data_IF_249588121061
#
_entry.id   IF_249588121061
#
_cell.length_a   1.000
_cell.length_b   1.000
_cell.length_c   1.000
_cell.angle_alpha   90.00
_cell.angle_beta   90.00
_cell.angle_gamma   90.00
#
_symmetry.space_group_name_H-M   'P 1'
#
loop_
_entity.id
_entity.type
_entity.pdbx_description
1 polymer ?
#
# COMPACT_ATOMS: atom_id res chain seq x y z
N UNK A 1 -17.62 -15.55 17.53
CA UNK A 1 -16.72 -14.47 18.48
C UNK A 1 -16.65 -13.25 17.22
N UNK A 2 -16.88 -12.24 18.21
CA UNK A 2 -16.95 -11.21 17.27
C UNK A 2 -15.93 -10.59 17.29
N UNK A 3 -15.41 -10.58 16.34
CA UNK A 3 -13.41 -9.29 16.17
C UNK A 3 -13.78 -7.92 16.65
N UNK A 4 -13.50 -7.49 17.54
CA UNK A 4 -13.77 -6.26 18.15
C UNK A 4 -13.38 -4.81 17.60
N UNK A 5 -12.31 -5.19 16.41
CA UNK A 5 -11.97 -4.27 15.36
C UNK A 5 -12.31 -4.10 13.91
N UNK A 6 -13.38 -4.65 13.63
CA UNK A 6 -14.37 -3.98 12.59
C UNK A 6 -14.89 -3.05 12.40
N UNK A 7 -14.55 -1.71 12.59
CA UNK A 7 -14.94 -0.51 12.87
C UNK A 7 -15.67 -0.28 11.21
N UNK A 8 -17.18 0.04 11.37
CA UNK A 8 -17.75 0.21 10.11
C UNK A 8 -17.76 1.60 9.51
N UNK A 9 -16.53 1.34 9.49
CA UNK A 9 -16.27 3.27 9.01
C UNK A 9 -16.33 3.09 7.18
N UNK A 10 -15.96 2.25 6.85
CA UNK A 10 -16.10 1.67 5.15
C UNK A 10 -16.19 3.49 4.43
N UNK A 11 -16.39 3.23 3.40
CA UNK A 11 -16.40 4.24 2.45
C UNK A 11 -17.03 5.68 2.46
N UNK A 12 -18.09 5.62 3.14
CA UNK A 12 -19.13 6.81 3.99
C UNK A 12 -18.25 7.38 5.22
N UNK A 13 -17.71 6.44 6.00
CA UNK A 13 -17.01 7.38 7.03
C UNK A 13 -15.53 7.78 6.39
N UNK A 14 -15.33 7.09 5.67
CA UNK A 14 -13.78 8.18 4.92
C UNK A 14 -14.39 9.58 4.06
N UNK A 15 -15.73 9.25 3.69
CA UNK A 15 -16.52 10.53 3.11
C UNK A 15 -16.15 11.36 4.09
N UNK A 16 -16.54 11.40 5.40
CA UNK A 16 -16.91 12.11 6.03
C UNK A 16 -15.26 13.23 6.61
N UNK A 17 -14.04 12.28 6.56
CA UNK A 17 -12.89 12.88 7.55
C UNK A 17 -12.55 13.20 6.15
N UNK A 18 -12.57 12.69 4.95
CA UNK A 18 -11.58 13.42 3.63
C UNK A 18 -11.91 14.79 4.00
N UNK A 19 -12.86 15.84 3.90
CA UNK A 19 -12.33 17.21 4.26
C UNK A 19 -11.29 17.74 5.74
N UNK A 20 -10.96 16.64 6.09
CA UNK A 20 -9.75 17.17 6.97
C UNK A 20 -8.32 17.67 6.46
N UNK A 21 -7.84 18.85 6.66
CA UNK A 21 -6.90 19.23 6.28
C UNK A 21 -5.51 19.13 7.64
N UNK A 22 -6.06 18.68 8.55
CA UNK A 22 -5.01 18.17 9.83
C UNK A 22 -4.38 17.14 9.94
N UNK A 23 -5.47 15.81 9.11
CA UNK A 23 -5.28 14.43 9.35
C UNK A 23 -3.69 14.13 8.64
N UNK A 24 -2.80 13.99 9.11
CA UNK A 24 -1.60 13.29 8.58
C UNK A 24 -1.49 11.50 7.98
N UNK A 25 -1.93 10.64 9.27
CA UNK A 25 -2.20 9.50 9.12
C UNK A 25 -3.24 8.95 9.30
N UNK A 26 -3.38 7.66 8.48
CA UNK A 26 -4.89 6.91 8.66
C UNK A 26 -4.80 5.70 7.97
N UNK A 27 -4.62 4.80 9.53
CA UNK A 27 -4.87 3.56 9.34
C UNK A 27 -5.96 3.27 9.87
N UNK A 28 -6.91 2.82 8.61
CA UNK A 28 -8.05 2.30 8.41
C UNK A 28 -8.17 0.71 7.64
N UNK A 29 -7.52 -0.10 7.87
CA UNK A 29 -7.23 -1.28 8.07
C UNK A 29 -8.71 -1.97 8.49
N UNK A 30 -8.66 -3.38 7.41
CA UNK A 30 -10.63 -4.17 7.89
C UNK A 30 -11.06 -3.72 7.99
N UNK A 31 -11.84 -2.09 7.70
CA UNK A 31 -12.86 -1.03 7.50
C UNK A 31 -13.93 -1.33 6.74
N UNK A 32 -13.85 -2.74 5.24
CA UNK A 32 -14.50 -2.44 4.30
C UNK A 32 -14.36 -1.50 3.20
N UNK A 33 -13.42 -1.05 3.23
CA UNK A 33 -13.58 0.22 2.19
C UNK A 33 -13.10 -0.76 0.72
N UNK A 34 -13.83 0.47 -0.34
CA UNK A 34 -13.42 -0.29 -1.25
C UNK A 34 -13.19 1.09 -1.85
N UNK A 35 -12.49 0.68 -3.41
CA UNK A 35 -12.31 1.83 -4.48
C UNK A 35 -12.76 3.05 -4.64
N UNK A 36 -14.49 3.14 -4.37
CA UNK A 36 -15.21 4.18 -4.12
C UNK A 36 -14.50 4.93 -2.61
N UNK A 37 -14.50 4.42 -1.67
CA UNK A 37 -13.26 4.85 -0.23
C UNK A 37 -12.26 5.76 -0.84
N UNK A 38 -11.56 5.10 -1.98
CA UNK A 38 -9.92 5.86 -2.15
C UNK A 38 -10.35 6.67 -3.02
N UNK A 39 -11.25 6.88 -3.92
CA UNK A 39 -11.63 8.41 -4.09
C UNK A 39 -11.53 9.18 -3.16
N UNK A 40 -12.13 9.09 -2.29
CA UNK A 40 -12.41 10.10 -0.86
C UNK A 40 -11.46 10.12 -0.44
N UNK A 41 -10.15 9.51 0.01
CA UNK A 41 -9.22 9.39 0.08
C UNK A 41 -8.15 10.53 -0.50
N UNK A 42 -7.82 10.55 -1.95
CA UNK A 42 -7.21 10.71 -2.70
C UNK A 42 -7.19 12.63 -3.08
N UNK A 43 -8.35 13.01 -2.30
CA UNK A 43 -8.68 14.66 -2.18
C UNK A 43 -7.53 14.84 -0.60
N UNK A 44 -7.00 13.64 0.16
CA UNK A 44 -6.13 14.32 1.60
C UNK A 44 -4.81 14.59 1.30
N UNK A 45 -4.58 15.24 0.45
CA UNK A 45 -3.15 15.74 0.08
C UNK A 45 -2.01 15.76 0.82
N UNK A 46 -2.55 15.73 2.02
CA UNK A 46 -1.53 16.02 3.16
C UNK A 46 -1.13 14.65 4.08
N UNK A 47 -1.72 13.40 3.76
CA UNK A 47 -1.40 12.27 3.87
C UNK A 47 -0.38 12.01 3.70
N UNK A 48 0.87 11.47 5.06
CA UNK A 48 2.20 10.96 5.07
C UNK A 48 1.68 9.48 5.29
N UNK A 49 0.84 8.84 6.08
CA UNK A 49 0.77 7.39 5.92
C UNK A 49 -0.71 7.03 5.74
N UNK A 50 -0.99 6.13 4.76
CA UNK A 50 -2.18 5.17 4.51
C UNK A 50 -2.07 3.80 4.84
N UNK A 51 -2.75 3.53 5.94
CA UNK A 51 -3.43 1.78 6.07
C UNK A 51 -4.24 1.47 5.69
N UNK A 52 -4.29 0.67 4.53
CA UNK A 52 -5.33 0.23 3.70
C UNK A 52 -5.37 -1.67 4.30
N UNK A 53 -4.68 -1.92 4.37
CA UNK A 53 -4.53 -3.14 5.14
C UNK A 53 -6.10 -4.14 5.25
N UNK A 54 -6.13 -5.08 4.96
CA UNK A 54 -7.51 -6.53 4.50
C UNK A 54 -8.91 -5.58 3.91
N UNK A 55 -8.46 -4.18 3.24
CA UNK A 55 -10.09 -3.69 2.79
C UNK A 55 -10.03 -4.51 1.07
N UNK A 56 -10.63 -4.30 1.03
CA UNK A 56 -11.99 -4.65 -0.44
C UNK A 56 -11.16 -3.93 -1.86
N UNK A 57 -9.52 -3.14 -1.80
CA UNK A 57 -9.32 -2.62 -2.79
C UNK A 57 -8.80 -2.72 -3.50
N UNK A 58 -9.01 -2.67 -5.05
CA UNK A 58 -8.57 -3.54 -6.12
C UNK A 58 -7.41 -2.05 -6.73
N UNK A 59 -7.20 -2.81 -8.27
CA UNK A 59 -5.98 -2.02 -9.07
C UNK A 59 -7.22 -0.61 -9.44
N UNK A 60 -8.43 -0.84 -9.76
CA UNK A 60 -9.03 0.38 -10.13
C UNK A 60 -9.07 1.31 -8.63
N UNK A 61 -9.01 1.12 -7.57
CA UNK A 61 -8.43 2.39 -6.43
C UNK A 61 -7.27 2.85 -6.71
N UNK A 62 -6.02 1.94 -7.29
CA UNK A 62 -4.55 2.45 -7.17
C UNK A 62 -4.91 3.18 -7.54
N UNK A 63 -5.35 3.74 -9.05
CA UNK A 63 -5.65 5.01 -9.74
C UNK A 63 -5.55 6.25 -9.34
N UNK A 64 -6.13 6.32 -8.16
CA UNK A 64 -6.43 7.60 -7.64
C UNK A 64 -5.40 7.82 -6.32
N UNK A 65 -4.69 6.79 -6.15
CA UNK A 65 -3.10 7.14 -5.24
C UNK A 65 -2.08 8.29 -5.19
N UNK A 66 -2.11 8.28 -7.07
CA UNK A 66 -0.96 9.68 -7.42
C UNK A 66 -1.13 10.80 -6.74
N UNK A 67 -2.35 11.39 -6.32
CA UNK A 67 -2.77 12.58 -6.05
C UNK A 67 -1.96 13.03 -4.43
N UNK A 68 -1.44 11.61 -3.85
CA UNK A 68 -1.46 11.87 -2.30
C UNK A 68 -0.15 11.87 -2.62
N UNK A 69 1.08 12.98 -2.82
CA UNK A 69 2.15 13.37 -3.34
C UNK A 69 3.27 13.43 -2.12
N UNK A 70 2.59 13.66 -0.84
CA UNK A 70 3.43 13.23 0.49
C UNK A 70 3.45 11.74 1.21
N UNK A 71 2.67 11.35 0.51
CA UNK A 71 2.86 9.97 1.05
C UNK A 71 4.13 8.95 1.38
N UNK A 72 4.95 8.70 2.71
CA UNK A 72 5.40 8.08 2.79
C UNK A 72 5.71 6.56 3.35
N UNK A 73 4.66 6.42 3.84
CA UNK A 73 4.23 4.87 4.22
C UNK A 73 2.60 4.75 3.22
N UNK A 74 2.61 3.43 2.80
CA UNK A 74 1.57 2.97 2.36
C UNK A 74 1.07 1.10 2.97
N UNK A 75 0.08 0.83 3.08
CA UNK A 75 0.22 -0.22 3.33
C UNK A 75 -1.15 -0.76 2.64
N UNK A 76 -0.90 -2.18 1.95
CA UNK A 76 -1.60 -2.39 0.70
C UNK A 76 -2.06 -4.30 1.05
N UNK A 77 -1.21 -4.63 1.99
CA UNK A 77 -1.29 -6.37 2.25
C UNK A 77 -2.66 -6.39 2.30
N UNK A 78 -2.89 -7.44 1.96
CA UNK A 78 -4.22 -8.21 2.07
C UNK A 78 -5.60 -7.62 1.61
N UNK A 79 -5.06 -6.96 0.52
CA UNK A 79 -5.88 -6.31 -0.64
C UNK A 79 -6.38 -7.16 -1.53
N UNK A 80 -6.74 -6.46 -2.64
CA UNK A 80 -6.79 -7.21 -4.06
C UNK A 80 -6.16 -6.39 -5.37
N UNK A 81 -5.20 -6.14 -4.90
CA UNK A 81 -4.43 -5.22 -5.65
C UNK A 81 -3.22 -6.58 -6.25
N UNK A 82 -3.00 -5.61 -7.60
CA UNK A 82 -2.41 -7.00 -8.31
C UNK A 82 -1.17 -5.96 -9.17
N UNK A 83 -0.06 -6.78 -10.26
CA UNK A 83 0.73 -6.15 -10.27
C UNK A 83 0.60 -4.84 -11.18
N UNK A 84 -1.17 -4.68 -12.08
CA UNK A 84 -1.10 -3.45 -12.63
C UNK A 84 -1.56 -2.64 -11.82
N UNK A 85 -2.04 -2.72 -10.48
CA UNK A 85 -2.39 -1.26 -9.53
C UNK A 85 -0.74 -1.08 -9.17
N UNK A 86 0.13 -1.91 -8.67
CA UNK A 86 1.48 -1.33 -8.58
C UNK A 86 1.76 -0.61 -9.15
N UNK A 87 1.81 -0.38 -10.58
CA UNK A 87 2.61 0.27 -11.47
C UNK A 87 1.91 1.72 -10.95
N UNK A 88 0.90 2.25 -10.67
CA UNK A 88 0.47 4.15 -10.09
C UNK A 88 1.45 4.14 -9.36
N UNK A 89 2.13 3.36 -8.43
CA UNK A 89 3.04 3.59 -6.87
C UNK A 89 4.31 4.72 -7.66
N UNK A 90 4.69 4.22 -9.20
CA UNK A 90 5.51 5.21 -9.68
C UNK A 90 5.95 6.37 -9.80
N UNK A 91 4.42 6.74 -9.34
CA UNK A 91 4.14 8.43 -9.31
C UNK A 91 4.21 8.74 -7.68
N UNK A 92 4.68 8.26 -6.90
CA UNK A 92 4.73 7.88 -5.45
C UNK A 92 6.25 8.19 -5.01
N UNK A 93 7.42 8.96 -5.57
CA UNK A 93 8.69 8.93 -5.34
C UNK A 93 9.07 8.80 -3.70
N UNK A 94 8.42 9.87 -2.83
CA UNK A 94 8.28 9.38 -1.28
C UNK A 94 8.18 8.87 -0.75
N UNK A 95 7.89 7.43 -1.49
CA UNK A 95 7.54 6.18 -0.29
C UNK A 95 8.86 5.51 -0.12
N UNK A 96 8.67 6.04 1.81
CA UNK A 96 9.59 5.24 2.12
C UNK A 96 9.32 3.57 2.99
N UNK A 97 8.15 3.54 3.13
CA UNK A 97 7.92 2.33 3.67
C UNK A 97 6.50 2.03 2.74
N UNK A 98 6.58 0.43 2.35
CA UNK A 98 5.37 -0.29 1.40
C UNK A 98 5.16 -1.96 2.05
N UNK A 99 3.87 -1.89 2.09
CA UNK A 99 3.44 -3.43 2.71
C UNK A 99 3.03 -3.78 1.32
N UNK A 100 3.61 -4.83 0.84
CA UNK A 100 2.58 -5.62 -0.45
C UNK A 100 2.23 -6.91 0.17
N UNK A 101 2.41 -7.73 1.22
CA UNK A 101 2.26 -8.93 1.83
C UNK A 101 0.79 -9.31 1.32
N UNK A 102 0.65 -10.93 1.69
CA UNK A 102 -0.23 -11.11 1.07
C UNK A 102 -1.03 -10.79 -0.37
N UNK A 103 -0.34 -10.11 -1.21
CA UNK A 103 -0.74 -9.58 -2.40
C UNK A 103 -0.41 -11.33 -3.64
N UNK A 104 -1.17 -10.78 -4.84
CA UNK A 104 -0.87 -11.94 -5.90
C UNK A 104 0.57 -10.94 -6.62
N UNK A 105 1.09 -10.06 -6.50
CA UNK A 105 1.78 -9.08 -6.86
C UNK A 105 3.31 -10.59 -7.34
N UNK A 106 3.78 -10.01 -8.39
CA UNK A 106 5.06 -11.24 -8.97
C UNK A 106 6.13 -10.07 -9.30
N UNK A 107 7.21 -10.71 -10.19
CA UNK A 107 8.06 -9.72 -10.53
C UNK A 107 7.97 -9.18 -11.56
N UNK A 108 6.77 -9.56 -12.36
CA UNK A 108 6.40 -8.34 -13.28
C UNK A 108 6.09 -6.65 -12.63
N UNK A 109 5.88 -6.54 -11.48
CA UNK A 109 6.14 -5.25 -10.69
C UNK A 109 7.58 -5.27 -10.28
N UNK A 110 8.56 -5.73 -10.62
CA UNK A 110 9.79 -5.59 -10.05
C UNK A 110 10.46 -3.80 -10.71
N UNK A 111 10.15 -4.08 -12.03
CA UNK A 111 10.39 -2.50 -13.16
C UNK A 111 10.21 -1.43 -12.21
N UNK A 112 9.06 -1.41 -11.48
CA UNK A 112 8.32 -0.25 -10.37
C UNK A 112 8.86 -0.10 -9.67
N UNK A 113 9.29 -1.39 -8.68
CA UNK A 113 9.24 -0.53 -7.33
C UNK A 113 10.99 -0.86 -7.30
N UNK A 114 12.18 -1.13 -8.26
CA UNK A 114 13.50 -0.53 -8.08
C UNK A 114 13.53 0.87 -8.60
N UNK A 115 12.36 1.23 -9.26
CA UNK A 115 12.79 2.88 -9.35
C UNK A 115 12.06 3.84 -8.03
N UNK A 116 11.93 3.39 -7.00
CA UNK A 116 11.24 3.88 -5.36
C UNK A 116 12.05 3.58 -4.80
N UNK A 117 13.11 4.62 -5.35
CA UNK A 117 14.39 4.65 -4.58
C UNK A 117 14.63 5.36 -2.74
N UNK A 118 13.27 5.99 -3.08
CA UNK A 118 13.14 6.41 -1.18
C UNK A 118 12.74 5.27 -0.42
N UNK A 119 12.83 4.04 -0.69
CA UNK A 119 12.39 2.95 0.01
C UNK A 119 13.27 2.60 1.24
N UNK A 120 12.62 2.48 2.29
CA UNK A 120 13.74 1.95 3.50
C UNK A 120 12.94 0.59 4.10
N UNK A 121 11.92 0.20 3.51
CA UNK A 121 10.95 -0.94 4.23
C UNK A 121 10.47 -1.02 2.83
N UNK A 122 10.43 -2.91 2.59
CA UNK A 122 9.87 -3.39 1.25
C UNK A 122 9.25 -4.43 1.95
N UNK A 123 7.83 -5.13 2.45
CA UNK A 123 7.07 -6.08 3.18
C UNK A 123 6.98 -6.89 1.43
N UNK A 124 7.28 -7.69 0.79
CA UNK A 124 6.43 -8.88 -0.16
C UNK A 124 6.43 -10.40 0.25
N UNK A 125 6.61 -10.82 1.23
CA UNK A 125 5.99 -11.90 1.44
C UNK A 125 4.85 -12.49 1.56
N UNK A 126 4.37 -13.36 1.17
CA UNK A 126 3.28 -14.59 0.78
C UNK A 126 2.85 -13.77 -0.51
N UNK A 127 4.32 -13.34 -1.77
CA UNK A 127 3.74 -12.82 -2.99
C UNK A 127 4.31 -13.82 -3.83
N UNK A 128 4.01 -13.53 -5.73
CA UNK A 128 4.61 -14.27 -6.55
C UNK A 128 5.46 -13.82 -6.85
N UNK A 129 6.51 -12.63 -6.09
CA UNK A 129 7.50 -12.41 -6.23
C UNK A 129 8.90 -13.71 -6.20
N UNK A 130 9.50 -13.35 -7.08
CA UNK A 130 10.47 -14.93 -6.96
C UNK A 130 11.62 -15.05 -5.66
N UNK A 131 12.29 -15.56 -5.12
CA UNK A 131 13.76 -15.61 -4.22
C UNK A 131 14.56 -14.68 -5.12
N UNK A 132 14.56 -14.85 -6.69
CA UNK A 132 15.66 -14.34 -7.31
C UNK A 132 15.27 -12.77 -8.06
N UNK A 133 13.47 -12.46 -7.79
CA UNK A 133 13.18 -11.25 -8.00
C UNK A 133 13.29 -10.55 -6.29
N UNK A 134 13.35 -11.03 -5.80
CA UNK A 134 13.75 -10.10 -4.00
C UNK A 134 15.21 -9.65 -3.72
N UNK A 135 15.88 -11.00 -4.30
CA UNK A 135 17.57 -10.44 -4.42
C UNK A 135 17.95 -9.61 -5.61
N UNK A 136 17.10 -9.31 -6.36
CA UNK A 136 17.47 -8.22 -7.64
C UNK A 136 16.68 -6.87 -6.81
N UNK A 137 15.63 -6.95 -6.20
CA UNK A 137 15.17 -5.59 -5.38
C UNK A 137 15.94 -5.38 -4.62
N UNK A 138 16.61 -6.67 -3.28
CA UNK A 138 17.78 -5.68 -1.99
C UNK A 138 18.97 -5.45 -3.17
N UNK A 139 19.73 -6.09 -4.27
CA UNK A 139 21.02 -5.25 -4.80
C UNK A 139 20.16 -3.82 -5.75
N UNK A 140 19.15 -3.49 -6.08
CA UNK A 140 18.81 -2.48 -6.42
C UNK A 140 18.25 -1.19 -5.83
N UNK A 141 17.91 -1.70 -4.40
CA UNK A 141 17.74 -0.62 -3.47
C UNK A 141 18.53 -0.79 -2.37
N UNK A 142 19.80 -0.33 -2.34
CA UNK A 142 20.84 -0.98 -1.12
C UNK A 142 20.42 -0.06 0.25
N UNK A 143 19.62 0.74 0.24
CA UNK A 143 18.94 0.95 1.53
C UNK A 143 17.99 0.57 1.95
N UNK A 144 17.01 -0.13 1.33
CA UNK A 144 15.79 -0.65 1.40
C UNK A 144 16.09 -1.95 2.04
N UNK A 145 15.56 -2.08 3.33
CA UNK A 145 15.03 -4.04 3.71
C UNK A 145 14.39 -4.09 3.31
N UNK A 146 14.62 -5.22 2.61
CA UNK A 146 13.44 -6.51 1.82
C UNK A 146 13.20 -6.90 3.00
N UNK A 147 11.65 -7.60 3.14
CA UNK A 147 11.09 -8.66 3.71
C UNK A 147 10.67 -9.51 3.39
N UNK A 148 11.03 -10.85 2.68
CA UNK A 148 10.39 -11.83 1.27
C UNK A 148 10.52 -13.31 2.15
N UNK A 149 10.41 -13.69 3.02
CA UNK A 149 10.12 -14.70 3.95
C UNK A 149 9.53 -14.41 5.16
N UNK A 150 8.43 -14.90 5.40
CA UNK A 150 7.47 -15.12 6.76
C UNK A 150 8.41 -15.79 7.28
N UNK A 151 9.32 -14.39 8.59
CA UNK A 151 10.15 -15.37 9.48
C UNK A 151 8.81 -16.27 10.32
N UNK A 152 8.95 -17.56 10.21
CA UNK A 152 8.81 -18.83 10.54
C UNK A 152 9.79 -19.52 11.42
N UNK A 153 9.57 -19.70 12.48
CA UNK A 153 9.93 -20.53 13.33
C UNK A 153 11.61 -20.81 13.67
#
# INVERSE_FOLDING_TARGET
>A
MAQPYRTWVGDGGVRLVSGSKSLKMLPIGETNLTDKGVVHLSAMSQLTYLGLRGNKVTDAGMVHLPKLQKLEGLHLGQTKVTDAGVVHLSALPGLEKLWLHDLPVSDMSLKVLIKLENLRELHIYSTKISPQGAMRLQAALPKCRVFHEVFGN
#
